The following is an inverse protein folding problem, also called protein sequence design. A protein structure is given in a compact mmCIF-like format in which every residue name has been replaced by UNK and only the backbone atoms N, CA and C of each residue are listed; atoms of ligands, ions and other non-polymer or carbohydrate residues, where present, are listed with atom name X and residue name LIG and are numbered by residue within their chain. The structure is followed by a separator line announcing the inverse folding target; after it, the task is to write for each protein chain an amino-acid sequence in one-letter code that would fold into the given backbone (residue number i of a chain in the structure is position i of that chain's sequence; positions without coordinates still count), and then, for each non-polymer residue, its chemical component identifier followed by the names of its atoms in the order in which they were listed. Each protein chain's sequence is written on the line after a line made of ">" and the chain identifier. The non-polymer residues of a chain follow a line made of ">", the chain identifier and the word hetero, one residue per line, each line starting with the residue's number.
data_IF_961054920928
#
_entry.id   IF_961054920928
#
_cell.length_a   1.000
_cell.length_b   1.000
_cell.length_c   1.000
_cell.angle_alpha   90.00
_cell.angle_beta   90.00
_cell.angle_gamma   90.00
#
_symmetry.space_group_name_H-M   'P 1'
#
loop_
_entity.id
_entity.type
_entity.pdbx_description
1 polymer ?
#
# COMPACT_ATOMS: atom_id res chain seq x y z
N UNK A 1 5.42 23.45 14.95
CA UNK A 1 4.24 22.24 14.88
C UNK A 1 5.07 21.35 14.44
N UNK A 2 5.70 20.65 13.13
CA UNK A 2 6.54 20.06 12.71
C UNK A 2 7.09 18.82 13.40
N UNK A 3 8.19 19.78 14.25
CA UNK A 3 9.22 19.08 14.99
C UNK A 3 8.65 18.33 16.50
N UNK A 4 7.45 18.54 16.91
CA UNK A 4 6.53 17.74 17.63
C UNK A 4 5.83 16.71 17.38
N UNK A 5 5.67 16.48 16.01
CA UNK A 5 4.64 15.32 15.43
C UNK A 5 5.75 14.62 14.78
N UNK A 6 7.29 14.82 14.71
CA UNK A 6 8.29 14.07 14.20
C UNK A 6 8.98 13.06 15.34
N UNK A 7 8.96 14.03 16.70
CA UNK A 7 9.24 13.75 17.40
C UNK A 7 8.13 12.19 18.04
N UNK A 8 6.57 12.82 18.12
CA UNK A 8 5.90 11.94 18.04
C UNK A 8 5.63 10.69 17.82
N UNK A 9 5.78 11.00 16.43
CA UNK A 9 6.14 9.48 15.04
C UNK A 9 7.41 8.65 15.77
N UNK A 10 8.41 9.46 16.15
CA UNK A 10 9.58 8.28 16.59
C UNK A 10 9.50 8.00 17.66
N UNK A 11 8.66 8.43 18.76
CA UNK A 11 8.27 7.57 20.03
C UNK A 11 7.71 6.20 19.49
N UNK A 12 6.64 6.54 18.98
CA UNK A 12 5.68 5.85 18.31
C UNK A 12 6.36 5.07 17.51
N UNK A 13 7.23 4.50 16.66
CA UNK A 13 7.84 3.55 16.05
C UNK A 13 8.85 3.24 16.86
N UNK A 14 9.45 3.50 17.78
CA UNK A 14 10.80 2.98 18.76
C UNK A 14 9.64 2.16 19.78
N UNK A 15 8.53 2.81 20.28
CA UNK A 15 7.55 2.17 21.35
C UNK A 15 6.95 0.87 20.49
N UNK A 16 5.76 0.77 19.37
CA UNK A 16 5.89 -0.24 18.43
C UNK A 16 7.01 -0.84 18.01
N UNK A 17 8.31 -1.03 18.03
CA UNK A 17 9.65 -1.91 17.54
C UNK A 17 9.79 -2.41 18.92
N UNK A 18 9.93 -2.03 19.86
CA UNK A 18 9.94 -2.33 21.00
C UNK A 18 8.90 -3.07 21.60
N UNK A 19 7.56 -3.03 21.33
CA UNK A 19 6.68 -3.61 21.87
C UNK A 19 6.92 -5.19 20.93
N UNK A 20 6.91 -5.00 19.73
CA UNK A 20 7.07 -5.73 18.66
C UNK A 20 8.26 -6.99 18.95
N UNK A 21 9.84 -6.31 19.35
CA UNK A 21 11.03 -6.93 19.66
C UNK A 21 10.35 -7.81 21.01
N UNK A 22 9.52 -7.59 22.18
CA UNK A 22 9.33 -7.81 23.31
C UNK A 22 8.01 -9.12 22.98
N UNK A 23 7.12 -8.88 22.04
CA UNK A 23 6.16 -10.24 21.60
C UNK A 23 7.20 -10.94 20.73
N UNK A 24 8.04 -10.65 20.16
CA UNK A 24 8.92 -11.49 19.36
C UNK A 24 10.05 -12.41 20.11
N UNK A 25 10.59 -11.87 21.13
CA UNK A 25 11.69 -12.18 22.74
C UNK A 25 10.32 -13.03 23.00
N UNK A 26 9.25 -12.58 23.38
CA UNK A 26 8.24 -13.69 24.42
C UNK A 26 7.65 -14.87 23.79
N UNK A 27 7.43 -14.97 22.59
CA UNK A 27 6.57 -15.91 21.65
C UNK A 27 7.19 -17.11 21.12
N UNK A 28 8.59 -16.91 20.72
CA UNK A 28 9.64 -17.82 20.29
C UNK A 28 10.55 -17.21 19.30
N UNK A 29 11.85 -16.46 20.21
CA UNK A 29 13.00 -16.01 19.65
C UNK A 29 13.49 -17.44 18.86
N UNK A 30 13.22 -18.74 19.42
CA UNK A 30 14.39 -19.45 19.05
C UNK A 30 13.83 -19.98 17.38
N UNK A 31 12.16 -19.95 17.25
CA UNK A 31 11.45 -19.97 16.06
C UNK A 31 11.60 -19.39 15.16
N UNK A 32 11.53 -18.18 15.09
CA UNK A 32 11.86 -16.65 14.42
C UNK A 32 13.83 -17.13 13.60
N UNK A 33 14.23 -16.96 14.94
CA UNK A 33 15.99 -17.72 14.26
C UNK A 33 16.02 -19.05 13.44
N UNK A 34 15.68 -20.07 13.89
CA UNK A 34 15.41 -20.93 12.80
C UNK A 34 14.76 -20.25 11.89
N UNK A 35 13.72 -20.02 11.79
CA UNK A 35 12.85 -19.51 10.16
C UNK A 35 14.37 -18.71 9.41
N UNK A 36 14.62 -18.20 9.34
CA UNK A 36 15.76 -17.17 8.93
C UNK A 36 17.04 -18.14 8.49
N UNK A 37 17.39 -19.21 9.52
CA UNK A 37 18.10 -19.89 9.48
C UNK A 37 18.38 -20.71 8.02
N UNK A 38 16.85 -21.70 7.94
CA UNK A 38 16.35 -22.43 6.93
C UNK A 38 15.69 -21.65 5.74
N UNK A 39 15.90 -20.11 5.72
CA UNK A 39 15.34 -19.28 4.39
C UNK A 39 16.08 -19.58 3.21
N UNK A 40 15.83 -19.73 2.19
CA UNK A 40 16.51 -20.06 1.04
C UNK A 40 16.95 -18.38 0.31
N UNK A 41 18.25 -17.71 0.79
CA UNK A 41 18.22 -16.27 0.70
C UNK A 41 18.23 -16.49 -0.81
N UNK A 42 18.29 -17.66 -2.14
CA UNK A 42 18.55 -17.32 -3.47
C UNK A 42 16.75 -17.43 -3.95
N UNK A 43 15.81 -16.85 -2.54
CA UNK A 43 14.59 -17.07 -3.33
C UNK A 43 14.12 -15.36 -3.14
N UNK A 44 15.08 -14.28 -2.44
CA UNK A 44 14.81 -13.46 -2.01
C UNK A 44 14.70 -12.33 -3.23
N UNK A 45 15.95 -12.30 -4.35
CA UNK A 45 15.76 -11.04 -5.49
C UNK A 45 13.97 -12.13 -6.04
N UNK A 46 13.59 -13.20 -5.90
CA UNK A 46 11.96 -13.23 -6.81
C UNK A 46 10.97 -12.99 -6.22
N UNK A 47 11.30 -12.86 -4.72
CA UNK A 47 10.19 -12.19 -3.67
C UNK A 47 9.77 -11.16 -4.00
N UNK A 48 11.11 -10.25 -3.94
CA UNK A 48 11.94 -8.77 -3.92
C UNK A 48 10.83 -8.08 -5.38
N UNK A 49 11.27 -9.28 -6.58
CA UNK A 49 10.36 -8.96 -8.12
C UNK A 49 8.83 -9.26 -8.01
N UNK A 50 8.87 -9.88 -7.40
CA UNK A 50 7.27 -10.27 -7.67
C UNK A 50 6.44 -9.54 -6.38
N UNK A 51 7.00 -8.79 -5.84
CA UNK A 51 6.19 -7.99 -4.74
C UNK A 51 6.35 -6.13 -5.27
N UNK A 52 7.55 -6.15 -6.17
CA UNK A 52 7.67 -5.26 -6.83
C UNK A 52 6.96 -4.79 -7.94
N UNK A 53 6.31 -6.09 -8.79
CA UNK A 53 5.45 -6.20 -9.97
C UNK A 53 3.91 -5.85 -9.20
N UNK A 54 3.50 -6.02 -7.63
CA UNK A 54 2.46 -5.98 -7.55
C UNK A 54 1.90 -4.88 -7.60
N UNK A 55 2.80 -3.75 -6.98
CA UNK A 55 2.66 -2.16 -6.83
C UNK A 55 2.53 -1.36 -8.74
N UNK A 56 3.46 -1.92 -9.49
CA UNK A 56 3.19 -1.60 -10.85
C UNK A 56 1.87 -2.19 -11.71
N UNK A 57 1.40 -3.34 -11.24
CA UNK A 57 -0.16 -3.78 -11.52
C UNK A 57 -1.00 -2.72 -10.95
N UNK A 58 -1.23 -2.70 -9.78
CA UNK A 58 -1.42 -1.50 -8.76
C UNK A 58 -2.00 0.05 -9.61
N UNK A 59 -0.31 0.51 -9.91
CA UNK A 59 -0.09 1.85 -10.74
C UNK A 59 -1.13 1.80 -11.91
N UNK A 60 -0.91 0.60 -12.88
CA UNK A 60 -1.48 0.29 -13.80
C UNK A 60 -3.11 0.34 -13.82
N UNK A 61 -3.91 -0.10 -13.01
CA UNK A 61 -5.01 -0.41 -12.67
C UNK A 61 -5.55 0.96 -12.03
N UNK A 62 -4.64 2.15 -11.46
CA UNK A 62 -5.56 3.47 -11.02
C UNK A 62 -4.90 4.41 -12.34
N UNK A 63 -3.69 4.17 -13.26
CA UNK A 63 -3.91 4.81 -14.33
C UNK A 63 -5.08 4.52 -15.37
N UNK A 64 -5.40 2.93 -15.17
CA UNK A 64 -6.65 2.81 -16.13
C UNK A 64 -7.91 3.07 -15.79
N UNK A 65 -8.40 3.61 -14.31
CA UNK A 65 -9.52 3.83 -14.28
C UNK A 65 -9.20 5.43 -14.75
N UNK A 66 -8.34 6.20 -14.72
CA UNK A 66 -8.35 7.31 -14.64
C UNK A 66 -8.39 7.74 -16.24
N UNK A 67 -7.97 6.77 -16.89
CA UNK A 67 -8.34 6.85 -18.64
C UNK A 67 -9.97 6.91 -19.12
N UNK A 68 -10.44 5.59 -17.85
CA UNK A 68 -11.78 5.27 -18.63
C UNK A 68 -12.67 6.73 -17.75
N UNK A 69 -12.27 7.10 -17.09
CA UNK A 69 -13.22 8.77 -16.58
C UNK A 69 -12.75 10.08 -17.22
N UNK A 70 -11.84 9.55 -18.43
CA UNK A 70 -11.60 10.44 -19.53
C UNK A 70 -10.74 12.02 -18.48
N UNK A 71 -10.26 11.83 -17.51
CA UNK A 71 -9.21 12.80 -17.06
C UNK A 71 -7.96 13.01 -17.33
N UNK A 72 -7.50 13.85 -18.22
CA UNK A 72 -6.40 13.80 -18.35
C UNK A 72 -5.42 14.46 -17.43
N UNK A 73 -4.71 13.15 -17.11
CA UNK A 73 -3.17 13.34 -16.02
C UNK A 73 -2.41 12.55 -17.23
N UNK A 74 -1.41 13.04 -17.05
CA UNK A 74 0.26 12.49 -18.00
C UNK A 74 0.77 11.10 -16.87
N UNK A 75 1.06 10.52 -17.91
CA UNK A 75 1.81 9.04 -17.26
C UNK A 75 2.26 9.06 -15.70
N UNK A 76 3.44 10.14 -15.72
CA UNK A 76 4.38 10.51 -14.84
C UNK A 76 3.86 11.19 -13.65
N UNK A 77 2.44 12.09 -14.07
CA UNK A 77 2.25 12.60 -12.59
C UNK A 77 1.36 11.43 -12.24
N UNK A 78 0.57 10.73 -13.21
CA UNK A 78 -0.21 9.49 -12.27
C UNK A 78 0.60 8.62 -11.79
N UNK A 79 1.55 8.59 -12.00
CA UNK A 79 2.75 7.57 -11.69
C UNK A 79 2.85 8.20 -9.85
N UNK A 80 3.27 9.69 -9.77
CA UNK A 80 4.12 10.45 -8.63
C UNK A 80 2.57 10.21 -8.01
N UNK A 81 1.23 10.48 -8.07
CA UNK A 81 0.06 10.25 -7.75
C UNK A 81 -0.07 9.27 -6.96
N UNK A 82 0.13 8.06 -7.59
CA UNK A 82 -0.19 6.62 -7.21
C UNK A 82 0.81 6.40 -6.26
N UNK A 83 2.13 6.93 -6.30
CA UNK A 83 2.92 6.47 -5.30
C UNK A 83 3.05 7.28 -3.96
N UNK A 84 2.32 8.53 -3.77
CA UNK A 84 1.91 9.46 -3.10
C UNK A 84 0.84 8.87 -1.79
N UNK A 85 0.21 8.20 -2.84
CA UNK A 85 -1.32 8.00 -2.12
C UNK A 85 -0.71 6.39 -1.29
N UNK A 86 0.27 5.69 -1.48
CA UNK A 86 0.89 4.13 -1.13
C UNK A 86 1.36 4.67 0.16
N UNK A 87 2.09 5.92 0.69
CA UNK A 87 2.60 6.45 1.77
C UNK A 87 0.79 6.47 2.68
N UNK A 88 0.21 6.88 2.16
CA UNK A 88 -1.47 7.16 2.92
C UNK A 88 -1.69 6.15 2.89
N UNK A 89 -1.23 4.90 2.72
CA UNK A 89 -2.01 3.59 3.26
C UNK A 89 -1.74 3.22 4.58
N UNK A 90 -1.00 4.10 5.25
CA UNK A 90 -0.83 3.76 6.62
C UNK A 90 -1.88 3.99 7.55
N UNK A 91 -2.60 4.55 6.98
CA UNK A 91 -4.02 5.86 7.84
C UNK A 91 -4.73 4.54 8.14
N UNK A 92 -5.65 4.95 8.91
CA UNK A 92 -6.56 3.56 9.31
C UNK A 92 -7.64 3.29 8.07
N UNK A 93 -7.66 2.13 7.99
CA UNK A 93 -8.45 1.76 6.73
C UNK A 93 -8.29 2.30 5.64
N UNK A 94 -6.91 2.86 5.37
CA UNK A 94 -6.58 3.25 4.40
C UNK A 94 -7.21 4.79 3.75
N UNK A 95 -7.95 5.33 4.19
CA UNK A 95 -8.59 6.50 4.13
C UNK A 95 -7.43 7.34 3.62
N UNK A 96 -6.68 7.51 3.81
CA UNK A 96 -5.56 8.74 3.35
C UNK A 96 -5.34 8.37 1.54
N UNK A 97 -5.81 7.47 1.27
CA UNK A 97 -5.71 6.94 -0.07
C UNK A 97 -6.67 8.09 -1.31
N UNK A 98 -7.44 8.44 -0.30
CA UNK A 98 -8.46 10.10 -1.15
C UNK A 98 -7.26 11.12 -1.19
N UNK A 99 -6.13 11.62 -0.69
CA UNK A 99 -5.48 12.53 -1.03
C UNK A 99 -5.04 11.82 -3.03
N UNK A 100 -5.04 10.53 -3.30
CA UNK A 100 -5.03 10.59 -4.85
C UNK A 100 -6.06 11.59 -5.49
N UNK A 101 -7.00 11.57 -4.65
CA UNK A 101 -7.76 12.16 -5.73
C UNK A 101 -7.95 13.94 -5.93
N UNK A 102 -7.51 14.05 -4.47
CA UNK A 102 -7.35 15.83 -4.24
C UNK A 102 -5.87 16.22 -5.06
N UNK A 103 -5.18 15.48 -5.04
CA UNK A 103 -3.69 15.39 -6.43
C UNK A 103 -4.08 15.82 -7.54
N UNK A 104 -5.22 14.91 -7.79
CA UNK A 104 -5.46 14.62 -9.05
C UNK A 104 -6.13 16.17 -9.74
N UNK A 105 -7.39 16.53 -8.68
CA UNK A 105 -7.73 17.68 -8.83
C UNK A 105 -6.49 18.91 -9.10
N UNK A 106 -5.62 18.79 -8.16
CA UNK A 106 -4.39 20.28 -7.90
C UNK A 106 -3.94 19.80 -9.47
N UNK A 107 -3.64 18.84 -10.20
CA UNK A 107 -2.71 18.40 -11.18
C UNK A 107 -3.46 18.90 -12.59
N UNK A 108 -4.46 17.96 -12.81
CA UNK A 108 -5.63 17.85 -13.72
C UNK A 108 -6.65 18.68 -13.59
N UNK A 109 -7.27 19.52 -12.58
CA UNK A 109 -8.55 20.11 -12.75
C UNK A 109 -9.88 19.24 -12.23
N UNK A 110 -10.07 18.02 -12.28
CA UNK A 110 -10.94 17.09 -12.49
C UNK A 110 -11.49 17.29 -10.59
N UNK A 111 -12.96 17.49 -10.53
CA UNK A 111 -13.77 17.36 -9.47
C UNK A 111 -13.45 16.02 -8.26
N UNK A 112 -12.81 16.23 -7.06
CA UNK A 112 -12.68 15.15 -6.35
C UNK A 112 -13.90 13.78 -6.27
N UNK A 113 -15.29 14.60 -6.12
CA UNK A 113 -16.16 13.73 -6.46
C UNK A 113 -16.81 12.48 -7.34
N UNK A 114 -15.81 12.63 -8.80
CA UNK A 114 -15.49 12.16 -10.52
C UNK A 114 -14.38 10.81 -10.00
N UNK A 115 -13.11 11.55 -8.90
CA UNK A 115 -11.94 10.63 -8.76
C UNK A 115 -12.05 9.51 -7.29
N UNK A 116 -12.65 10.02 -6.84
CA UNK A 116 -13.06 9.34 -5.61
C UNK A 116 -13.85 8.04 -5.82
N UNK A 117 -14.70 7.60 -6.58
CA UNK A 117 -15.14 6.55 -7.08
C UNK A 117 -14.44 5.54 -7.08
N UNK A 118 -13.06 5.65 -7.70
CA UNK A 118 -11.92 4.98 -8.02
C UNK A 118 -11.38 4.33 -6.70
N UNK A 119 -11.29 4.76 -5.96
CA UNK A 119 -10.85 4.47 -4.67
C UNK A 119 -11.88 3.58 -4.11
N UNK A 120 -12.90 3.46 -3.98
CA UNK A 120 -13.99 2.33 -3.45
C UNK A 120 -13.70 1.32 -4.58
N UNK A 121 -13.76 1.36 -6.05
CA UNK A 121 -13.81 0.45 -7.31
C UNK A 121 -12.33 -0.27 -6.67
N UNK A 122 -11.25 0.13 -6.68
CA UNK A 122 -10.28 -0.18 -6.08
C UNK A 122 -10.30 -1.60 -4.99
N UNK A 123 -11.08 -1.58 -3.58
CA UNK A 123 -11.30 -2.02 -2.77
C UNK A 123 -12.27 -2.84 -2.70
N UNK A 124 -13.31 -2.82 -3.69
CA UNK A 124 -14.41 -3.76 -3.93
C UNK A 124 -13.66 -5.42 -4.91
N UNK A 125 -12.85 -4.59 -5.87
CA UNK A 125 -12.06 -5.62 -6.53
C UNK A 125 -10.81 -6.10 -5.94
N UNK A 126 -9.90 -5.12 -5.09
CA UNK A 126 -9.85 -5.99 -4.10
C UNK A 126 -10.05 -7.58 -3.16
N UNK A 127 -11.11 -7.04 -2.77
CA UNK A 127 -11.85 -7.58 -1.93
C UNK A 127 -12.72 -8.97 -2.68
N UNK A 128 -12.94 -8.80 -3.71
CA UNK A 128 -13.76 -9.58 -4.87
C UNK A 128 -12.47 -10.70 -4.76
N UNK A 129 -11.66 -9.81 -5.43
CA UNK A 129 -10.07 -11.34 -5.86
C UNK A 129 -9.67 -12.01 -4.68
N UNK A 130 -9.50 -11.48 -3.35
CA UNK A 130 -9.40 -12.25 -2.25
C UNK A 130 -10.09 -13.28 -2.43
N UNK A 131 -11.75 -13.12 -2.42
CA UNK A 131 -12.93 -13.97 -2.27
C UNK A 131 -12.82 -15.13 -3.32
N UNK A 132 -12.44 -14.91 -4.75
CA UNK A 132 -12.16 -15.74 -5.79
C UNK A 132 -10.85 -16.60 -5.31
N UNK A 133 -9.61 -16.14 -5.04
CA UNK A 133 -8.50 -16.68 -4.73
C UNK A 133 -8.52 -17.70 -3.42
N UNK A 134 -9.06 -17.59 -3.01
CA UNK A 134 -9.49 -18.02 -1.38
C UNK A 134 -10.97 -19.24 -2.00
N UNK A 135 -11.73 -19.17 -2.70
CA UNK A 135 -12.54 -20.33 -2.88
C UNK A 135 -11.80 -21.26 -3.88
N UNK A 136 -10.88 -20.94 -5.00
CA UNK A 136 -10.39 -21.26 -5.90
C UNK A 136 -9.31 -22.35 -5.39
N UNK A 137 -8.57 -21.72 -4.27
CA UNK A 137 -7.73 -22.69 -3.06
C UNK A 137 -8.39 -23.09 -2.00
N UNK A 138 -9.64 -23.26 -1.70
CA UNK A 138 -10.06 -24.05 -1.27
C UNK A 138 -10.26 -25.46 -1.38
N UNK A 139 -10.03 -25.66 -2.37
CA UNK A 139 -10.27 -27.34 -3.33
C UNK A 139 -8.87 -27.88 -3.53
#
# INVERSE_FOLDING_TARGET
>A
MLEKIKKKILISLAFAGLIYLGFTIYADFNNVAGAFKSFNWLLLPLLLILSFSNYIVRFLKWDYYLSILKVPVKKMDSFYIFMSGLIMSVTPGKFGEVLKSYLVKQIAGAPISKTVPIIFVERITDVVSLILIAVAGAY
#
